data_IF_755504462817
#
_entry.id   IF_755504462817
#
_cell.length_a   1.000
_cell.length_b   1.000
_cell.length_c   1.000
_cell.angle_alpha   90.00
_cell.angle_beta   90.00
_cell.angle_gamma   90.00
#
_symmetry.space_group_name_H-M   'P 1'
#
loop_
_entity.id
_entity.type
_entity.pdbx_description
1 polymer ?
#
# COMPACT_ATOMS: atom_id res chain seq x y z
N UNK A 1 2.50 12.63 -6.05
CA UNK A 1 1.52 12.01 -6.65
C UNK A 1 0.56 11.66 -5.14
N UNK A 2 -0.45 12.03 -5.89
CA UNK A 2 -1.63 11.75 -4.81
C UNK A 2 -2.99 11.52 -5.53
N UNK A 3 -4.06 10.95 -5.12
CA UNK A 3 -5.42 10.66 -6.21
C UNK A 3 -5.96 12.07 -5.91
N UNK A 4 -7.02 11.92 -6.78
CA UNK A 4 -7.79 13.00 -6.82
C UNK A 4 -8.93 12.76 -5.71
N UNK A 5 -9.25 11.74 -5.73
CA UNK A 5 -11.00 10.89 -4.44
C UNK A 5 -9.85 11.07 -3.31
N UNK A 6 -10.78 10.96 -2.19
CA UNK A 6 -10.14 10.50 -1.03
C UNK A 6 -10.86 9.08 -0.61
N UNK A 7 -9.53 8.34 0.18
CA UNK A 7 -10.21 7.05 0.21
C UNK A 7 -10.54 6.61 1.82
N UNK A 8 -10.39 7.94 2.07
CA UNK A 8 -11.07 7.58 3.95
C UNK A 8 -12.57 8.23 3.94
N UNK A 9 -13.44 7.34 3.34
CA UNK A 9 -15.14 7.71 3.67
C UNK A 9 -15.61 6.13 3.86
N UNK A 10 -15.53 5.40 4.20
CA UNK A 10 -15.26 3.90 4.68
C UNK A 10 -16.06 2.93 3.69
N UNK A 11 -15.81 3.07 2.47
CA UNK A 11 -15.76 2.11 1.75
C UNK A 11 -15.08 1.86 1.09
N UNK A 12 -14.93 0.08 0.37
CA UNK A 12 -13.90 -0.72 -0.70
C UNK A 12 -13.54 0.24 -1.71
N UNK A 13 -12.14 0.38 -1.46
CA UNK A 13 -11.22 0.85 -2.95
C UNK A 13 -10.26 0.10 -3.08
N UNK A 14 -10.53 -0.30 -4.66
CA UNK A 14 -9.09 -1.22 -5.24
C UNK A 14 -7.59 -0.03 -5.67
N UNK A 15 -7.21 -0.14 -5.21
CA UNK A 15 -5.54 0.62 -5.22
C UNK A 15 -4.65 -0.02 -6.35
N UNK A 16 -4.23 0.07 -7.17
CA UNK A 16 -2.87 -0.15 -8.13
C UNK A 16 -2.03 0.96 -8.07
N UNK A 17 -1.01 -0.13 -7.38
CA UNK A 17 0.76 1.08 -7.79
C UNK A 17 1.90 0.18 -8.91
N UNK A 18 1.93 0.91 -9.10
CA UNK A 18 3.28 0.70 -10.62
C UNK A 18 4.51 1.67 -10.15
N UNK A 19 5.92 0.80 -10.32
CA UNK A 19 6.55 1.70 -10.26
C UNK A 19 7.78 1.16 -11.77
N UNK A 20 8.15 1.93 -12.74
CA UNK A 20 8.90 1.23 -13.60
C UNK A 20 10.19 2.48 -13.91
N UNK A 21 11.40 1.82 -12.95
CA UNK A 21 12.50 2.90 -13.17
C UNK A 21 12.05 4.41 -12.18
N UNK A 22 11.69 5.39 -12.84
CA UNK A 22 11.91 6.58 -11.81
C UNK A 22 10.24 6.82 -11.95
N UNK A 23 9.37 6.22 -13.07
CA UNK A 23 8.07 6.22 -12.97
C UNK A 23 7.35 5.69 -12.02
N UNK A 24 6.48 6.20 -11.14
CA UNK A 24 5.47 5.78 -10.12
C UNK A 24 3.96 5.98 -11.52
N UNK A 25 3.26 5.02 -11.15
CA UNK A 25 1.70 5.24 -11.69
C UNK A 25 0.71 4.75 -9.95
N UNK A 26 -0.21 5.48 -10.05
CA UNK A 26 -1.33 5.29 -8.70
C UNK A 26 -2.71 5.21 -9.59
N UNK A 27 -3.66 4.15 -9.27
CA UNK A 27 -5.05 4.23 -9.84
C UNK A 27 -5.73 3.65 -8.25
N UNK A 28 -6.86 4.54 -8.46
CA UNK A 28 -7.82 4.49 -7.25
C UNK A 28 -9.20 3.82 -8.04
N UNK A 29 -9.67 3.02 -7.67
CA UNK A 29 -10.94 2.58 -8.25
C UNK A 29 -10.99 2.06 -10.00
N UNK A 30 -12.02 3.14 -10.66
CA UNK A 30 -11.84 2.92 -12.29
C UNK A 30 -11.50 4.74 -12.35
N UNK A 31 -11.21 5.73 -11.42
CA UNK A 31 -10.21 6.98 -12.09
C UNK A 31 -9.50 6.83 -12.97
N UNK A 32 -9.17 7.87 -13.39
CA UNK A 32 -7.42 8.17 -14.29
C UNK A 32 -6.24 7.85 -13.37
N UNK A 33 -5.23 7.22 -14.51
CA UNK A 33 -3.99 6.75 -13.37
C UNK A 33 -3.19 8.39 -13.66
N UNK A 34 -2.80 8.58 -12.02
CA UNK A 34 -2.14 9.80 -11.28
C UNK A 34 -0.32 9.13 -11.96
N UNK A 35 0.02 9.94 -12.31
CA UNK A 35 1.21 9.51 -12.51
C UNK A 35 2.72 10.51 -12.20
N UNK A 36 3.86 10.07 -11.83
CA UNK A 36 4.83 11.27 -11.35
C UNK A 36 5.83 10.75 -11.61
N UNK A 37 7.35 11.11 -11.45
CA UNK A 37 8.64 10.75 -11.28
C UNK A 37 9.19 11.45 -10.03
N UNK A 38 10.26 9.94 -9.78
CA UNK A 38 10.64 10.36 -8.37
C UNK A 38 11.91 11.01 -8.87
N UNK A 39 12.62 11.91 -7.78
CA UNK A 39 13.51 13.15 -7.82
C UNK A 39 14.81 12.14 -7.88
N UNK A 40 16.18 13.11 -8.96
CA UNK A 40 17.08 13.06 -9.12
C UNK A 40 17.25 11.62 -9.64
N UNK A 41 18.61 11.10 -9.85
CA UNK A 41 18.76 10.14 -11.15
C UNK A 41 18.53 8.85 -11.08
N UNK A 42 18.23 8.65 -9.38
CA UNK A 42 18.58 6.68 -9.72
C UNK A 42 17.24 6.31 -10.31
N UNK A 43 16.99 5.06 -10.66
CA UNK A 43 16.18 4.46 -10.77
C UNK A 43 15.66 2.88 -10.64
N UNK A 44 16.81 2.67 -9.99
CA UNK A 44 16.79 1.22 -9.35
C UNK A 44 16.15 1.69 -8.12
N UNK A 45 15.23 0.41 -7.24
CA UNK A 45 15.06 0.02 -6.41
C UNK A 45 15.84 -0.96 -6.01
N UNK A 46 16.63 -0.99 -4.48
CA UNK A 46 17.22 -1.69 -4.09
C UNK A 46 16.19 -2.38 -2.16
N UNK A 47 15.31 -2.67 -2.67
CA UNK A 47 14.59 -3.24 -1.19
C UNK A 47 14.97 -4.67 -1.18
N UNK A 48 15.93 -5.32 -0.51
CA UNK A 48 16.06 -6.40 -0.10
C UNK A 48 15.79 -7.17 1.52
N UNK A 49 14.68 -6.58 1.85
CA UNK A 49 14.05 -6.69 2.89
C UNK A 49 12.44 -7.48 2.84
N UNK A 50 11.86 -7.74 4.20
CA UNK A 50 10.42 -7.90 4.34
C UNK A 50 9.43 -6.90 3.90
N UNK A 51 8.34 -6.89 3.55
CA UNK A 51 6.89 -6.18 3.18
C UNK A 51 6.49 -6.38 4.22
N UNK A 52 5.70 -4.85 4.26
CA UNK A 52 5.20 -4.17 5.79
C UNK A 52 3.67 -3.50 4.83
N UNK A 53 2.90 -4.18 5.43
CA UNK A 53 1.62 -4.21 5.26
C UNK A 53 0.52 -3.26 6.27
N UNK A 54 0.08 -2.22 6.16
CA UNK A 54 -1.15 -1.47 7.44
C UNK A 54 -0.06 -0.86 8.35
N UNK A 55 1.05 -1.17 8.53
CA UNK A 55 2.21 -0.30 9.26
C UNK A 55 3.18 -0.53 9.53
N UNK A 56 4.75 0.11 10.01
CA UNK A 56 5.88 -0.48 10.85
C UNK A 56 6.16 -0.37 11.95
N UNK A 57 7.08 -0.58 12.77
CA UNK A 57 7.01 -0.61 13.80
C UNK A 57 7.83 0.55 14.88
N UNK A 58 8.22 1.62 13.75
CA UNK A 58 8.37 3.29 13.99
C UNK A 58 8.15 3.93 13.22
N UNK A 59 6.73 4.41 12.83
CA UNK A 59 6.20 4.91 11.66
C UNK A 59 7.09 5.94 11.01
N UNK A 60 7.44 6.82 12.10
CA UNK A 60 8.27 8.46 12.01
C UNK A 60 9.51 8.34 11.45
N UNK A 61 10.38 7.38 12.01
CA UNK A 61 11.99 6.56 11.54
C UNK A 61 11.38 6.07 10.33
N UNK A 62 10.53 5.08 10.13
CA UNK A 62 11.11 4.08 9.05
C UNK A 62 10.25 4.69 7.78
N UNK A 63 9.04 5.79 7.45
CA UNK A 63 8.72 6.76 6.49
C UNK A 63 9.59 7.85 6.86
N UNK A 64 11.12 8.37 6.89
CA UNK A 64 11.41 9.37 7.05
C UNK A 64 10.77 10.68 7.55
N UNK A 65 10.32 10.36 8.35
CA UNK A 65 8.84 11.18 8.72
C UNK A 65 8.20 11.99 8.26
N UNK A 66 7.55 11.10 6.91
CA UNK A 66 6.06 11.32 6.34
C UNK A 66 4.91 11.28 6.83
N UNK A 67 4.73 9.68 7.85
CA UNK A 67 4.08 9.43 8.47
C UNK A 67 3.83 9.87 9.47
N UNK A 68 2.91 9.73 10.70
CA UNK A 68 2.78 9.64 11.81
C UNK A 68 2.21 8.77 12.65
N UNK A 69 1.44 7.93 12.13
CA UNK A 69 0.01 6.70 12.39
C UNK A 69 0.53 6.02 11.48
N UNK A 70 0.13 4.42 11.77
CA UNK A 70 -0.29 3.47 10.84
C UNK A 70 -1.46 3.24 10.48
N UNK A 71 -1.92 2.40 9.20
CA UNK A 71 -3.31 2.52 8.42
C UNK A 71 -4.45 1.51 9.94
N UNK A 72 -5.31 2.49 9.98
CA UNK A 72 -6.50 1.75 10.63
C UNK A 72 -7.40 1.44 9.34
N UNK A 73 -7.94 0.13 9.32
CA UNK A 73 -9.20 -0.41 8.21
C UNK A 73 -8.77 -1.66 8.14
N UNK A 74 -9.24 -2.01 6.63
CA UNK A 74 -9.13 -3.71 6.39
C UNK A 74 -8.70 -3.45 5.08
N UNK A 75 -7.72 -4.51 5.00
CA UNK A 75 -6.80 -4.79 3.43
C UNK A 75 -7.16 -6.24 3.22
N UNK A 76 -7.47 -6.60 1.84
CA UNK A 76 -7.01 -7.82 1.52
C UNK A 76 -7.08 -7.48 0.08
N UNK A 77 -6.85 -8.74 -0.56
CA UNK A 77 -6.93 -9.27 -2.23
C UNK A 77 -5.34 -8.47 -2.58
N UNK A 78 -4.45 -8.68 -1.52
CA UNK A 78 -3.17 -7.60 -1.92
C UNK A 78 -2.47 -8.87 -2.73
N UNK A 79 -2.07 -8.36 -4.37
CA UNK A 79 -1.11 -9.09 -4.58
C UNK A 79 0.16 -8.04 -5.11
N UNK A 80 1.39 -8.84 -5.23
CA UNK A 80 2.55 -8.01 -5.67
C UNK A 80 3.26 -8.63 -6.40
N UNK A 81 3.57 -8.10 -8.22
CA UNK A 81 3.76 -8.39 -9.12
C UNK A 81 3.28 -9.58 -9.64
N UNK A 82 1.78 -9.64 -9.66
CA UNK A 82 0.53 -10.15 -9.97
C UNK A 82 0.58 -12.15 -9.43
N UNK A 83 1.81 -11.67 -7.84
CA UNK A 83 1.11 -12.80 -6.69
C UNK A 83 0.48 -12.64 -6.12
N UNK A 84 -0.28 -13.36 -5.70
CA UNK A 84 -1.46 -13.21 -4.76
C UNK A 84 -0.62 -13.26 -3.32
N UNK A 85 -0.56 -12.38 -2.31
CA UNK A 85 -0.17 -12.56 -0.82
C UNK A 85 -1.43 -13.25 0.31
N UNK A 86 -1.12 -14.56 0.57
CA UNK A 86 -1.61 -14.81 1.79
C UNK A 86 -1.48 -13.38 2.78
N UNK A 87 -2.34 -13.14 3.27
CA UNK A 87 -1.76 -12.14 4.12
C UNK A 87 -2.28 -13.34 5.63
N UNK A 88 -2.28 -13.93 5.99
CA UNK A 88 -2.48 -14.38 7.26
C UNK A 88 -1.79 -16.00 7.11
N UNK A 89 -2.04 -16.38 6.08
CA UNK A 89 -0.81 -17.93 5.85
C UNK A 89 0.83 -17.54 5.77
N UNK A 90 1.12 -16.41 4.92
CA UNK A 90 2.62 -16.02 5.14
C UNK A 90 3.16 -14.98 5.78
N UNK A 91 2.62 -14.46 6.82
CA UNK A 91 3.05 -13.49 7.79
C UNK A 91 3.85 -13.86 8.16
N UNK A 92 5.20 -13.32 8.36
CA UNK A 92 6.37 -13.60 8.71
C UNK A 92 6.17 -13.16 10.88
N UNK A 93 5.08 -11.68 10.43
CA UNK A 93 4.47 -11.49 12.19
C UNK A 93 3.35 -10.36 11.67
N UNK A 94 2.75 -10.59 12.82
CA UNK A 94 1.41 -9.56 12.79
C UNK A 94 1.31 -8.73 14.30
N UNK A 95 0.96 -7.56 14.03
CA UNK A 95 0.38 -7.01 16.03
C UNK A 95 -0.72 -6.39 15.46
N UNK A 96 -1.75 -6.56 16.07
CA UNK A 96 -3.13 -6.02 16.23
C UNK A 96 -3.85 -6.00 15.44
N UNK A 97 -3.53 -7.13 14.61
CA UNK A 97 -4.68 -7.65 13.34
C UNK A 97 -5.08 -8.84 13.88
N UNK A 98 -6.37 -8.27 12.77
CA UNK A 98 -7.90 -9.73 12.80
C UNK A 98 -8.47 -9.78 11.90
N UNK A 99 -9.08 -10.72 11.73
CA UNK A 99 -10.30 -10.65 10.62
C UNK A 99 -11.13 -9.24 10.64
N UNK A 100 -11.39 -9.05 9.59
CA UNK A 100 -12.50 -7.84 9.72
C UNK A 100 -13.69 -8.45 9.41
N UNK A 101 -14.10 -8.09 10.63
CA UNK A 101 -16.01 -8.31 11.19
C UNK A 101 -17.06 -8.41 10.24
N UNK A 102 -16.80 -7.45 9.11
CA UNK A 102 -17.65 -7.27 7.42
C UNK A 102 -16.75 -7.20 6.52
N UNK A 103 -17.05 -8.06 5.47
CA UNK A 103 -16.77 -7.71 4.30
C UNK A 103 -17.75 -7.48 3.56
N UNK A 104 -17.76 -6.48 2.83
CA UNK A 104 -18.77 -6.26 2.30
C UNK A 104 -19.01 -7.30 0.74
N UNK A 105 -19.25 -8.41 0.74
CA UNK A 105 -18.92 -9.36 -0.55
C UNK A 105 -19.77 -8.61 -1.55
N UNK A 106 -19.72 -9.15 -3.03
CA UNK A 106 -20.60 -8.02 -3.92
C UNK A 106 -21.65 -9.05 -4.03
#
# INVERSE_FOLDING_TARGET
>A
MISESRVDDDKEHHIRLERRGRRGILKVDNEDEQSGLSSGILAMLNADGNIFIGGVHDVYRDTGGLHSKNFVGCVADVALNGEIIDLMGTAIDGKNVKPCDEWISP
#
